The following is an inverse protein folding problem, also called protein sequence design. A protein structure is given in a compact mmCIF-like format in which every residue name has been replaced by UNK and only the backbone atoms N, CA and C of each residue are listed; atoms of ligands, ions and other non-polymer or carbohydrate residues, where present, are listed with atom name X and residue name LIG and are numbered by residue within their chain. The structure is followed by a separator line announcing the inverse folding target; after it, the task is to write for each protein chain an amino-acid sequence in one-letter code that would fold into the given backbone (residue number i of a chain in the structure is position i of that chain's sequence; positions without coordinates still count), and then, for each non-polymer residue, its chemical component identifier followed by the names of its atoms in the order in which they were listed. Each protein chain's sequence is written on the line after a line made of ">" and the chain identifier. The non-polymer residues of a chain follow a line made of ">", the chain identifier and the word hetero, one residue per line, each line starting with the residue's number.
data_IF_956014337566
#
_entry.id   IF_956014337566
#
_cell.length_a   1.000
_cell.length_b   1.000
_cell.length_c   1.000
_cell.angle_alpha   90.00
_cell.angle_beta   90.00
_cell.angle_gamma   90.00
#
_symmetry.space_group_name_H-M   'P 1'
#
loop_
_entity.id
_entity.type
_entity.pdbx_description
1 polymer ?
#
# COMPACT_ATOMS: atom_id res chain seq x y z
N UNK A 1 6.33 14.58 -3.06
CA UNK A 1 7.16 14.18 -4.12
C UNK A 1 7.75 14.96 -5.12
N UNK A 2 7.27 15.24 -6.13
CA UNK A 2 7.67 16.09 -7.60
C UNK A 2 7.37 17.27 -6.99
N UNK A 3 6.43 17.82 -6.33
CA UNK A 3 6.15 19.13 -6.78
C UNK A 3 7.34 19.67 -5.43
N UNK A 4 7.21 18.82 -4.24
CA UNK A 4 7.85 19.57 -3.55
C UNK A 4 9.07 18.80 -3.33
N UNK A 5 9.76 18.42 -4.13
CA UNK A 5 10.92 18.08 -3.78
C UNK A 5 11.27 16.28 -2.77
N UNK A 6 10.32 16.11 -2.18
CA UNK A 6 10.40 14.87 -1.24
C UNK A 6 10.99 13.99 -1.38
N UNK A 7 12.09 13.00 -0.90
CA UNK A 7 12.24 11.58 -1.14
C UNK A 7 11.07 11.01 -0.71
N UNK A 8 10.83 9.47 -1.15
CA UNK A 8 9.76 8.81 -1.03
C UNK A 8 9.83 8.79 0.83
N UNK A 9 10.61 8.14 1.69
CA UNK A 9 10.87 7.49 3.14
C UNK A 9 10.22 8.81 4.04
N UNK A 10 10.49 10.27 3.65
CA UNK A 10 10.23 11.63 4.12
C UNK A 10 8.58 11.81 3.79
N UNK A 11 8.50 11.56 2.28
CA UNK A 11 6.65 11.58 2.17
C UNK A 11 6.03 11.24 2.71
N UNK A 12 6.26 9.65 3.05
CA UNK A 12 5.69 8.17 3.34
C UNK A 12 5.26 9.09 5.01
N UNK A 13 6.31 8.74 5.62
CA UNK A 13 6.37 9.24 7.00
C UNK A 13 4.97 10.51 7.18
N UNK A 14 5.08 11.53 6.24
CA UNK A 14 4.34 12.63 6.86
C UNK A 14 2.78 12.23 6.49
N UNK A 15 2.78 11.18 5.22
CA UNK A 15 1.38 10.82 4.91
C UNK A 15 0.63 9.70 6.15
N UNK A 16 1.45 8.86 6.62
CA UNK A 16 1.56 8.12 7.64
C UNK A 16 0.84 8.76 8.79
N UNK A 17 1.16 9.94 9.34
CA UNK A 17 1.06 10.64 10.78
C UNK A 17 -0.54 11.19 10.06
N UNK A 18 -1.24 11.52 8.74
CA UNK A 18 -2.10 12.79 8.41
C UNK A 18 -3.23 11.52 7.82
N UNK A 19 -2.94 10.15 7.47
CA UNK A 19 -4.24 9.20 7.41
C UNK A 19 -4.92 8.60 8.50
N UNK A 20 -5.88 8.42 8.99
CA UNK A 20 -6.17 6.72 9.23
C UNK A 20 -7.70 6.50 8.79
N UNK A 21 -7.55 4.71 9.02
CA UNK A 21 -8.32 3.92 8.11
C UNK A 21 -9.26 3.38 9.45
N UNK A 22 -10.52 3.72 8.71
CA UNK A 22 -11.54 2.80 9.40
C UNK A 22 -12.37 1.68 8.45
N UNK A 23 -12.44 0.61 9.05
CA UNK A 23 -13.08 -0.19 8.20
C UNK A 23 -14.89 -0.41 8.70
N UNK A 24 -16.21 -0.22 7.91
CA UNK A 24 -17.32 -0.46 8.56
C UNK A 24 -18.14 -1.59 8.12
N UNK A 25 -17.31 -2.58 7.33
CA UNK A 25 -17.65 -4.23 7.27
C UNK A 25 -16.89 -5.06 7.13
N UNK A 26 -17.04 -6.47 7.24
CA UNK A 26 -16.34 -7.62 7.00
C UNK A 26 -16.57 -8.18 5.73
N UNK A 27 -17.48 -7.48 4.81
CA UNK A 27 -18.18 -8.13 3.87
C UNK A 27 -17.06 -7.70 2.76
N UNK A 28 -16.25 -8.96 2.33
CA UNK A 28 -15.06 -9.06 1.33
C UNK A 28 -15.38 -8.07 -0.22
N UNK A 29 -16.55 -8.47 -0.52
CA UNK A 29 -17.02 -7.55 -1.60
C UNK A 29 -16.74 -5.81 -1.58
N UNK A 30 -16.65 -5.17 -0.23
CA UNK A 30 -16.55 -4.20 0.18
C UNK A 30 -14.64 -4.11 0.41
N UNK A 31 -14.02 -4.69 0.54
CA UNK A 31 -12.17 -4.38 0.46
C UNK A 31 -11.94 -4.71 -1.17
N UNK A 32 -11.82 -3.42 -1.66
CA UNK A 32 -11.57 -2.88 -2.89
C UNK A 32 -10.53 -3.87 -3.60
N UNK A 33 -10.39 -3.99 -4.76
CA UNK A 33 -9.07 -4.82 -5.48
C UNK A 33 -9.21 -4.22 -6.93
N UNK A 34 -8.11 -4.02 -7.23
CA UNK A 34 -7.98 -3.13 -8.46
C UNK A 34 -6.62 -4.25 -9.29
N UNK A 35 -7.06 -4.47 -10.90
CA UNK A 35 -6.12 -5.14 -11.76
C UNK A 35 -4.79 -3.96 -11.69
N UNK A 36 -3.94 -4.69 -11.73
CA UNK A 36 -2.44 -3.59 -11.41
C UNK A 36 -2.15 -2.56 -13.10
N UNK A 37 -2.51 -3.59 -14.01
CA UNK A 37 -1.89 -3.16 -15.17
C UNK A 37 -3.40 -1.90 -15.91
N UNK A 38 -4.61 -1.85 -15.14
CA UNK A 38 -5.43 -1.51 -15.06
C UNK A 38 -5.07 -0.08 -14.61
N UNK A 39 -4.63 0.22 -13.38
CA UNK A 39 -4.23 1.19 -12.42
C UNK A 39 -3.30 2.37 -13.46
N UNK A 40 -1.91 1.18 -13.51
CA UNK A 40 -0.78 1.46 -14.70
C UNK A 40 -1.58 2.13 -15.82
N UNK A 41 -2.55 1.73 -16.38
CA UNK A 41 -2.92 2.47 -17.73
C UNK A 41 -3.68 3.71 -17.85
N UNK A 42 -4.15 4.05 -16.22
CA UNK A 42 -4.84 5.10 -15.99
C UNK A 42 -4.49 6.18 -15.58
N UNK A 43 -3.15 5.83 -14.20
CA UNK A 43 -2.48 6.56 -13.33
C UNK A 43 -1.68 6.04 -13.49
N UNK A 44 -0.50 6.14 -14.37
CA UNK A 44 1.13 5.71 -13.96
C UNK A 44 1.86 6.09 -13.01
N UNK A 45 1.92 7.00 -12.50
CA UNK A 45 2.41 7.83 -11.63
C UNK A 45 2.20 7.60 -10.43
N UNK A 46 0.68 7.44 -9.95
CA UNK A 46 0.68 6.70 -8.92
C UNK A 46 0.86 5.63 -8.42
N UNK A 47 0.57 4.58 -9.65
CA UNK A 47 0.87 2.85 -9.64
C UNK A 47 2.58 3.13 -9.61
N UNK A 48 3.33 3.54 -9.87
CA UNK A 48 4.65 3.69 -9.67
C UNK A 48 4.78 4.05 -7.81
N UNK A 49 3.77 5.09 -7.45
CA UNK A 49 4.11 4.92 -5.70
C UNK A 49 3.59 3.88 -4.98
N UNK A 50 2.79 3.08 -5.36
CA UNK A 50 1.91 2.00 -5.43
C UNK A 50 2.85 0.54 -4.96
N UNK A 51 3.95 0.89 -6.31
CA UNK A 51 5.22 -0.21 -6.20
C UNK A 51 5.94 0.43 -5.11
N UNK A 52 6.58 1.64 -4.97
CA UNK A 52 7.30 1.92 -3.78
C UNK A 52 6.70 1.49 -2.64
N UNK A 53 5.48 2.04 -2.41
CA UNK A 53 4.69 1.22 -0.93
C UNK A 53 4.42 -0.30 -0.67
N UNK A 54 4.80 -0.81 -1.40
CA UNK A 54 4.91 -2.32 -2.16
C UNK A 54 6.62 -3.19 -1.36
N UNK A 55 7.61 -2.34 -1.58
CA UNK A 55 8.47 -2.24 -1.41
C UNK A 55 9.04 -1.88 -0.05
N UNK A 56 8.71 -0.97 0.37
CA UNK A 56 8.42 -0.38 1.61
C UNK A 56 8.04 -1.47 2.78
N UNK A 57 6.80 -1.95 2.78
CA UNK A 57 6.19 -3.02 2.89
C UNK A 57 6.91 -4.29 3.35
N UNK A 58 7.12 -4.88 1.95
CA UNK A 58 7.86 -6.09 2.13
C UNK A 58 9.37 -5.82 2.88
N UNK A 59 10.25 -4.57 2.75
CA UNK A 59 11.43 -4.65 3.59
C UNK A 59 10.82 -4.33 5.22
N UNK A 60 10.03 -3.63 5.20
CA UNK A 60 9.31 -3.69 6.89
C UNK A 60 8.84 -4.98 7.51
N UNK A 61 8.27 -5.97 7.11
CA UNK A 61 7.71 -7.41 7.22
C UNK A 61 8.99 -8.04 7.49
N UNK A 62 10.11 -7.97 6.66
CA UNK A 62 11.62 -8.79 6.41
C UNK A 62 12.01 -8.42 7.74
N UNK A 63 12.54 -6.85 8.08
CA UNK A 63 12.94 -6.45 9.04
C UNK A 63 12.11 -6.82 10.41
N UNK A 64 11.09 -6.89 10.50
CA UNK A 64 10.40 -7.80 11.62
C UNK A 64 10.38 -9.29 11.56
N UNK A 65 10.54 -9.99 10.76
CA UNK A 65 10.99 -11.54 11.14
C UNK A 65 9.44 -11.74 10.72
N UNK A 66 8.50 -10.96 10.26
CA UNK A 66 7.04 -11.89 9.87
C UNK A 66 7.54 -13.36 8.53
N UNK A 67 6.30 -14.20 9.38
CA UNK A 67 6.46 -15.26 8.18
C UNK A 67 6.04 -15.37 7.16
N UNK A 68 6.67 -15.85 5.86
CA UNK A 68 5.94 -15.75 4.56
C UNK A 68 4.51 -15.70 4.61
N UNK A 69 3.92 -16.85 5.10
CA UNK A 69 2.59 -17.27 5.06
C UNK A 69 1.77 -16.15 5.32
N UNK A 70 2.00 -15.26 6.49
CA UNK A 70 1.47 -13.90 6.59
C UNK A 70 1.64 -13.06 6.15
N UNK A 71 3.05 -12.68 5.52
CA UNK A 71 3.15 -11.61 4.58
C UNK A 71 2.54 -11.57 3.34
N UNK A 72 2.32 -12.67 2.67
CA UNK A 72 1.66 -13.35 1.09
C UNK A 72 0.19 -12.64 1.61
N UNK A 73 -0.53 -12.72 2.42
CA UNK A 73 -1.85 -12.61 2.67
C UNK A 73 -2.19 -10.98 2.97
N UNK A 74 -0.84 -10.37 3.51
CA UNK A 74 -1.19 -9.03 4.14
C UNK A 74 -0.17 -7.89 3.13
N UNK A 75 0.23 -8.43 2.22
CA UNK A 75 1.16 -7.70 0.58
C UNK A 75 0.03 -6.94 0.27
N UNK A 76 0.51 -5.92 0.11
CA UNK A 76 -0.14 -4.84 -0.77
C UNK A 76 -0.50 -4.84 -2.42
N UNK A 77 0.38 -5.83 -2.73
CA UNK A 77 0.20 -5.98 -4.41
C UNK A 77 0.79 -7.60 -4.63
N UNK A 78 -0.10 -8.10 -5.22
CA UNK A 78 -0.28 -9.66 -5.46
C UNK A 78 -1.19 -10.10 -6.40
N UNK A 79 -0.45 -11.23 -6.87
CA UNK A 79 -1.06 -11.72 -8.34
C UNK A 79 -1.52 -11.00 -9.64
N UNK A 80 -1.09 -9.56 -9.30
CA UNK A 80 -1.36 -8.72 -10.48
C UNK A 80 -2.82 -7.67 -10.07
N UNK A 81 -2.80 -7.99 -8.84
CA UNK A 81 -4.13 -7.25 -8.45
C UNK A 81 -3.43 -5.95 -7.13
N UNK A 82 -3.57 -4.87 -7.11
CA UNK A 82 -3.42 -4.23 -5.88
C UNK A 82 -5.18 -4.59 -4.79
N UNK A 83 -4.76 -4.48 -3.83
CA UNK A 83 -5.22 -4.24 -2.67
C UNK A 83 -5.24 -3.01 -1.60
N UNK A 84 -6.40 -2.14 -2.05
CA UNK A 84 -6.67 -1.18 -1.49
C UNK A 84 -6.60 -0.79 -0.18
N UNK A 85 -7.42 -1.85 0.66
CA UNK A 85 -7.31 -2.06 2.37
C UNK A 85 -6.39 -2.28 3.38
N UNK A 86 -5.01 -3.07 2.27
CA UNK A 86 -4.01 -3.45 2.52
C UNK A 86 -2.96 -2.34 2.61
N UNK A 87 -3.19 -1.42 1.87
CA UNK A 87 -2.41 -0.43 1.51
C UNK A 87 -2.79 1.00 2.54
N UNK A 88 -4.29 0.68 2.73
CA UNK A 88 -5.26 1.95 3.56
C UNK A 88 -4.61 1.55 5.09
N UNK A 89 -4.33 0.07 5.44
CA UNK A 89 -3.93 -0.06 7.10
C UNK A 89 -2.35 -0.15 7.13
N UNK A 90 -1.75 -0.11 5.97
CA UNK A 90 0.13 -0.03 5.90
C UNK A 90 0.25 1.69 6.04
N UNK A 91 -0.31 2.41 5.29
CA UNK A 91 -0.56 3.77 5.21
C UNK A 91 -1.20 4.75 6.00
N UNK A 92 -1.59 4.13 7.15
CA UNK A 92 -2.53 4.68 8.61
C UNK A 92 -1.44 3.97 9.67
N UNK A 93 -1.60 5.82 10.60
CA UNK A 93 -1.21 5.78 11.83
C UNK A 93 -1.56 5.08 12.55
N UNK A 94 -3.31 4.86 12.40
CA UNK A 94 -3.86 3.89 13.26
C UNK A 94 -4.62 2.57 13.07
#
# INVERSE_FOLDING_TARGET
>A
MRDEGWKFDKAFEAAKKVFNYTNHTIMQEALEKWDSRLIERIVPEVYSVMIMLNEAFESEMHRRNVPQDKRAVMRLIKNGTVHMANIAVFGSLK
#
